data_IF_876855663084
#
_entry.id   IF_876855663084
#
_cell.length_a   1.000
_cell.length_b   1.000
_cell.length_c   1.000
_cell.angle_alpha   90.00
_cell.angle_beta   90.00
_cell.angle_gamma   90.00
#
_symmetry.space_group_name_H-M   'P 1'
#
loop_
_entity.id
_entity.type
_entity.pdbx_description
1 polymer ?
#
# COMPACT_ATOMS: atom_id res chain seq x y z
N UNK A 1 -19.50 22.42 -9.76
CA UNK A 1 -21.06 21.91 -9.61
C UNK A 1 -21.91 23.48 -9.48
N UNK A 2 -22.92 23.06 -9.83
CA UNK A 2 -24.17 24.18 -9.35
C UNK A 2 -24.58 24.26 -7.97
N UNK A 3 -24.14 25.18 -7.50
CA UNK A 3 -24.47 25.49 -5.67
C UNK A 3 -26.37 25.73 -5.90
N UNK A 4 -26.72 25.04 -4.96
CA UNK A 4 -28.06 25.67 -4.42
C UNK A 4 -28.52 26.47 -3.48
N UNK A 5 -28.68 27.60 -3.32
CA UNK A 5 -28.84 28.06 -2.29
C UNK A 5 -29.82 27.57 -1.10
N UNK A 6 -30.34 27.01 -1.17
CA UNK A 6 -31.46 26.16 -0.13
C UNK A 6 -30.50 25.04 0.21
N UNK A 7 -29.71 24.21 -0.14
CA UNK A 7 -28.61 23.54 0.82
C UNK A 7 -27.81 24.43 1.37
N UNK A 8 -26.85 25.29 0.99
CA UNK A 8 -25.91 26.02 1.50
C UNK A 8 -27.17 26.80 2.67
N UNK A 9 -28.10 27.12 2.43
CA UNK A 9 -29.11 27.99 3.68
C UNK A 9 -28.93 27.01 4.94
N UNK A 10 -28.82 25.87 5.08
CA UNK A 10 -28.82 24.73 5.82
C UNK A 10 -27.78 23.82 6.03
N UNK A 11 -27.52 23.96 7.21
CA UNK A 11 -26.35 23.55 8.03
C UNK A 11 -26.55 21.59 7.92
N UNK A 12 -27.84 21.56 8.36
CA UNK A 12 -28.06 20.19 9.03
C UNK A 12 -28.69 19.42 7.11
N UNK A 13 -28.67 20.32 6.51
CA UNK A 13 -29.29 19.13 4.82
C UNK A 13 -28.03 19.69 4.11
N UNK A 14 -26.73 20.33 4.46
CA UNK A 14 -25.64 20.24 3.79
C UNK A 14 -24.73 19.06 4.27
N UNK A 15 -25.00 18.85 5.63
CA UNK A 15 -24.24 17.62 6.10
C UNK A 15 -24.87 16.12 5.65
N UNK A 16 -26.16 16.40 5.67
CA UNK A 16 -26.84 15.33 5.47
C UNK A 16 -26.57 14.97 4.12
N UNK A 17 -26.39 15.66 3.27
CA UNK A 17 -25.96 15.71 1.51
C UNK A 17 -24.77 15.34 1.44
N UNK A 18 -24.00 15.99 2.31
CA UNK A 18 -22.72 15.58 2.11
C UNK A 18 -22.35 14.16 2.54
N UNK A 19 -22.36 14.04 3.39
CA UNK A 19 -22.48 11.86 4.25
C UNK A 19 -22.93 11.36 2.94
N UNK A 20 -24.23 11.59 2.43
CA UNK A 20 -24.60 10.82 1.82
C UNK A 20 -24.00 10.63 0.22
N UNK A 21 -23.27 11.57 -0.09
CA UNK A 21 -22.39 12.10 -1.41
C UNK A 21 -20.80 11.15 -1.10
N UNK A 22 -20.78 11.35 0.60
CA UNK A 22 -19.28 10.72 0.77
C UNK A 22 -19.51 9.27 0.93
N UNK A 23 -20.34 8.50 1.27
CA UNK A 23 -20.70 7.15 1.39
C UNK A 23 -21.25 6.48 -0.17
N UNK A 24 -21.81 7.40 -0.55
CA UNK A 24 -21.36 7.18 -2.24
C UNK A 24 -20.02 6.57 -3.35
N UNK A 25 -19.38 7.73 -2.95
CA UNK A 25 -17.87 7.69 -3.02
C UNK A 25 -17.32 6.58 -2.71
N UNK A 26 -17.77 5.98 -1.33
CA UNK A 26 -17.20 4.75 -1.11
C UNK A 26 -17.82 3.58 -1.55
N UNK A 27 -19.10 3.40 -1.65
CA UNK A 27 -19.61 2.47 -2.05
C UNK A 27 -18.79 2.09 -3.83
N UNK A 28 -18.91 3.59 -4.36
CA UNK A 28 -18.17 3.36 -5.80
C UNK A 28 -16.69 2.79 -5.86
N UNK A 29 -15.84 3.58 -4.71
CA UNK A 29 -14.85 2.88 -4.64
C UNK A 29 -14.30 1.41 -4.46
N UNK A 30 -15.13 0.80 -3.36
CA UNK A 30 -15.51 -0.68 -2.95
C UNK A 30 -15.87 -1.26 -4.57
N UNK A 31 -17.03 -1.08 -5.28
CA UNK A 31 -17.10 -1.50 -6.52
C UNK A 31 -16.07 -1.76 -7.64
N UNK A 32 -15.24 -0.44 -7.84
CA UNK A 32 -14.10 -0.85 -8.49
C UNK A 32 -12.76 -1.51 -7.92
N UNK A 33 -12.78 -1.58 -6.93
CA UNK A 33 -11.97 -2.13 -6.66
C UNK A 33 -12.01 -4.02 -6.72
N UNK A 34 -13.17 -4.08 -6.47
CA UNK A 34 -13.50 -5.66 -6.93
C UNK A 34 -13.55 -5.93 -8.62
N UNK A 35 -13.54 -5.05 -9.42
CA UNK A 35 -13.39 -5.15 -10.85
C UNK A 35 -12.25 -4.99 -10.85
N UNK A 36 -11.23 -4.79 -9.99
CA UNK A 36 -9.79 -4.24 -10.42
C UNK A 36 -8.69 -6.07 -10.23
N UNK A 37 -9.48 -6.71 -9.41
CA UNK A 37 -9.33 -7.99 -8.69
C UNK A 37 -9.18 -9.28 -9.81
N UNK A 38 -10.05 -9.40 -11.14
CA UNK A 38 -9.74 -10.09 -12.06
C UNK A 38 -8.73 -10.10 -12.88
N UNK A 39 -8.27 -8.82 -12.70
CA UNK A 39 -7.35 -8.21 -13.78
C UNK A 39 -5.59 -8.18 -12.90
N UNK A 40 -5.78 -9.08 -11.61
CA UNK A 40 -4.56 -8.87 -11.16
C UNK A 40 -4.23 -7.56 -10.51
N UNK A 41 -4.42 -6.41 -10.78
CA UNK A 41 -4.27 -5.28 -10.45
C UNK A 41 -4.84 -4.85 -8.83
N UNK A 42 -3.76 -6.10 -8.50
CA UNK A 42 -4.36 -5.77 -6.15
C UNK A 42 -3.78 -4.48 -6.01
N UNK A 43 -2.79 -3.78 -6.38
CA UNK A 43 -2.19 -2.63 -5.82
C UNK A 43 -3.36 -1.47 -5.95
N UNK A 44 -4.03 -1.29 -7.01
CA UNK A 44 -5.34 -0.15 -7.49
C UNK A 44 -5.67 -0.96 -6.52
N UNK A 45 -6.16 -2.22 -6.79
CA UNK A 45 -7.62 -2.68 -6.09
C UNK A 45 -7.63 -2.24 -4.30
N UNK A 46 -5.81 -2.26 -3.82
CA UNK A 46 -5.76 -2.26 -2.61
C UNK A 46 -6.08 -0.46 -1.84
N UNK A 47 -5.39 0.09 -2.96
CA UNK A 47 -5.59 1.85 -3.04
C UNK A 47 -6.95 2.31 -2.68
N UNK A 48 -8.16 1.37 -3.51
CA UNK A 48 -9.43 2.11 -3.91
C UNK A 48 -9.86 1.23 -2.74
N UNK A 49 -9.65 0.39 -1.82
CA UNK A 49 -10.29 0.07 -0.48
C UNK A 49 -9.65 1.28 0.47
N UNK A 50 -8.84 1.83 0.16
CA UNK A 50 -8.18 2.83 1.59
C UNK A 50 -8.51 3.86 0.88
N UNK A 51 -9.07 4.22 -0.19
CA UNK A 51 -9.98 5.43 -0.94
C UNK A 51 -11.16 5.31 -0.17
N UNK A 52 -11.78 3.71 0.04
CA UNK A 52 -13.13 3.89 0.59
C UNK A 52 -13.39 4.14 2.06
N UNK A 53 -12.22 3.83 2.66
CA UNK A 53 -12.34 4.33 4.08
C UNK A 53 -12.03 5.68 4.70
N UNK A 54 -11.36 6.43 3.79
CA UNK A 54 -11.30 7.84 3.48
C UNK A 54 -12.79 8.13 3.14
N UNK A 55 -13.82 8.17 2.60
CA UNK A 55 -14.54 8.39 2.29
C UNK A 55 -15.99 8.05 3.10
N UNK A 56 -15.89 6.86 3.73
CA UNK A 56 -16.51 6.34 5.19
C UNK A 56 -16.29 7.62 6.19
N UNK A 57 -15.24 7.43 6.66
CA UNK A 57 -15.02 8.61 8.05
C UNK A 57 -15.17 10.02 7.26
N UNK A 58 -14.98 10.63 6.15
CA UNK A 58 -15.53 11.96 6.02
C UNK A 58 -17.86 11.66 5.93
N UNK A 59 -17.98 10.57 6.11
CA UNK A 59 -19.40 10.10 5.57
C UNK A 59 -20.04 9.95 7.33
N UNK A 60 -19.32 9.06 8.11
CA UNK A 60 -19.04 9.24 9.70
C UNK A 60 -19.21 10.59 10.30
N UNK A 61 -18.46 11.34 10.23
CA UNK A 61 -18.61 12.61 10.62
C UNK A 61 -19.70 13.65 10.21
N UNK A 62 -20.78 13.65 8.92
CA UNK A 62 -21.66 13.98 8.50
C UNK A 62 -22.53 13.13 8.88
N UNK A 63 -22.60 12.42 9.54
CA UNK A 63 -24.14 11.50 9.96
C UNK A 63 -23.76 11.25 11.98
N UNK A 64 -22.40 11.27 12.57
CA UNK A 64 -22.75 11.97 13.87
C UNK A 64 -23.08 13.35 14.23
N UNK A 65 -23.16 14.23 13.69
CA UNK A 65 -23.42 15.71 13.79
C UNK A 65 -24.90 16.05 13.55
N UNK A 66 -25.10 15.17 12.40
CA UNK A 66 -27.01 15.42 11.31
C UNK A 66 -27.38 15.00 12.42
N UNK A 67 -28.58 15.45 12.62
CA UNK A 67 -29.74 15.24 13.46
C UNK A 67 -30.74 14.02 12.66
N UNK A 68 -31.40 13.20 12.87
CA UNK A 68 -31.62 11.97 12.23
C UNK A 68 -32.78 11.98 11.41
N UNK A 69 -33.61 13.47 11.57
CA UNK A 69 -34.97 13.73 10.93
C UNK A 69 -34.79 14.58 9.98
N UNK A 70 -33.46 15.19 8.83
CA UNK A 70 -34.14 16.10 8.27
C UNK A 70 -34.98 15.77 6.92
N UNK A 71 -36.43 16.23 6.53
CA UNK A 71 -37.74 15.69 5.72
C UNK A 71 -37.14 15.40 4.43
N UNK A 72 -36.27 17.06 3.92
CA UNK A 72 -35.54 17.00 2.58
C UNK A 72 -34.60 15.52 2.53
N UNK A 73 -34.29 15.04 2.93
CA UNK A 73 -33.43 13.75 2.97
C UNK A 73 -34.15 12.74 2.48
N UNK A 74 -35.13 12.62 2.97
CA UNK A 74 -35.50 11.27 3.15
C UNK A 74 -36.37 10.55 1.97
N UNK A 75 -35.67 10.93 0.68
CA UNK A 75 -35.86 10.26 -1.00
C UNK A 75 -34.39 9.35 -1.16
N UNK A 76 -33.77 9.39 -0.06
CA UNK A 76 -32.39 8.60 0.40
C UNK A 76 -32.34 8.26 1.52
N UNK A 77 -33.18 7.26 2.51
CA UNK A 77 -32.36 7.32 3.90
C UNK A 77 -31.58 6.02 3.87
N UNK A 78 -30.69 6.90 4.50
CA UNK A 78 -29.15 6.37 5.09
C UNK A 78 -28.92 6.35 6.50
N UNK A 79 -29.04 5.33 7.33
CA UNK A 79 -28.74 5.72 8.46
C UNK A 79 -26.92 5.06 9.05
N UNK A 80 -26.57 5.62 10.21
CA UNK A 80 -25.15 5.74 10.49
C UNK A 80 -24.98 3.95 10.64
N UNK A 81 -25.89 3.01 11.10
CA UNK A 81 -25.31 1.80 10.91
C UNK A 81 -25.24 0.91 9.18
N UNK A 82 -26.16 1.77 8.00
CA UNK A 82 -25.44 1.20 6.94
C UNK A 82 -23.91 2.17 6.43
N UNK A 83 -23.92 2.83 6.76
CA UNK A 83 -22.38 3.11 7.04
C UNK A 83 -20.97 2.06 8.08
N UNK A 84 -21.60 1.67 8.64
CA UNK A 84 -20.76 1.08 9.77
C UNK A 84 -20.96 -0.91 8.89
N UNK A 85 -21.76 -1.06 8.12
CA UNK A 85 -22.36 -2.19 7.16
C UNK A 85 -21.10 -1.86 6.25
N UNK A 86 -21.12 -0.99 5.47
CA UNK A 86 -20.09 -0.47 4.46
C UNK A 86 -18.78 -0.65 4.80
N UNK A 87 -18.32 0.04 5.87
CA UNK A 87 -16.99 0.06 6.88
C UNK A 87 -16.81 -1.58 6.79
N UNK A 88 -17.55 -2.82 7.41
CA UNK A 88 -16.96 -4.24 7.41
C UNK A 88 -16.94 -4.20 6.35
N UNK A 89 -17.65 -4.70 5.23
CA UNK A 89 -17.65 -4.46 4.00
C UNK A 89 -16.47 -4.26 2.96
N UNK A 90 -16.14 -2.94 3.39
CA UNK A 90 -14.22 -2.32 2.68
C UNK A 90 -13.30 -3.01 3.38
N UNK A 91 -13.51 -3.10 4.88
CA UNK A 91 -12.56 -3.90 5.90
C UNK A 91 -12.05 -5.34 5.06
N UNK A 92 -12.82 -6.18 5.29
CA UNK A 92 -13.07 -7.35 4.84
C UNK A 92 -12.40 -7.87 3.53
N UNK A 93 -12.88 -6.60 2.78
CA UNK A 93 -12.41 -6.99 1.32
C UNK A 93 -10.75 -6.32 1.30
N UNK A 94 -10.65 -5.39 1.88
CA UNK A 94 -9.11 -4.86 2.01
C UNK A 94 -8.16 -6.09 2.58
N UNK A 95 -8.98 -6.89 3.96
CA UNK A 95 -7.83 -8.25 3.99
C UNK A 95 -7.90 -9.60 2.94
N UNK A 96 -8.61 -9.19 2.12
CA UNK A 96 -9.13 -10.54 1.28
C UNK A 96 -8.00 -9.99 0.13
N UNK A 97 -8.27 -8.61 -0.47
CA UNK A 97 -7.38 -8.21 -1.38
C UNK A 97 -5.70 -8.74 -1.65
N UNK A 98 -5.07 -8.27 -0.16
CA UNK A 98 -4.12 -8.39 0.68
C UNK A 98 -3.35 -9.66 0.64
N UNK A 99 -4.60 -10.55 1.24
CA UNK A 99 -3.82 -12.07 1.32
C UNK A 99 -3.80 -12.69 -0.57
N UNK A 100 -4.88 -12.27 -1.15
CA UNK A 100 -4.70 -12.97 -2.44
C UNK A 100 -3.34 -11.46 -2.80
N UNK A 101 -3.04 -10.45 -3.06
CA UNK A 101 -1.68 -10.07 -3.56
C UNK A 101 -0.52 -10.90 -2.79
N UNK A 102 -0.48 -10.90 -1.64
CA UNK A 102 0.39 -11.80 -0.97
C UNK A 102 0.54 -12.91 -1.51
N UNK A 103 -0.44 -13.90 -2.00
CA UNK A 103 -0.67 -15.04 -2.54
C UNK A 103 -0.12 -15.19 -3.92
N UNK A 104 -0.50 -14.20 -4.27
CA UNK A 104 0.37 -13.89 -6.14
C UNK A 104 1.63 -13.71 -6.40
N UNK A 105 1.86 -13.06 -5.32
CA UNK A 105 3.22 -12.39 -5.53
C UNK A 105 4.34 -13.43 -5.13
N UNK A 106 3.86 -14.66 -4.69
CA UNK A 106 4.17 -15.69 -4.47
C UNK A 106 4.57 -16.22 -2.59
N UNK A 107 3.98 -15.78 -1.98
CA UNK A 107 3.31 -16.10 -0.98
C UNK A 107 2.59 -17.14 -0.24
N UNK A 108 2.57 -17.92 -1.50
CA UNK A 108 1.75 -19.59 -1.21
C UNK A 108 2.80 -20.55 -0.56
N UNK A 109 2.77 -20.80 0.53
CA UNK A 109 3.46 -22.02 0.96
C UNK A 109 3.43 -23.49 0.52
N UNK A 110 3.98 -23.75 -0.75
CA UNK A 110 4.23 -25.17 -1.73
C UNK A 110 4.84 -26.19 -0.84
N UNK A 111 4.33 -26.91 0.16
CA UNK A 111 4.69 -27.89 0.80
C UNK A 111 5.59 -27.53 1.75
N UNK A 112 6.83 -28.37 2.04
CA UNK A 112 7.82 -27.41 3.17
C UNK A 112 8.94 -26.12 3.05
N UNK A 113 8.82 -25.80 1.67
CA UNK A 113 9.48 -24.48 1.09
C UNK A 113 8.77 -23.49 1.06
N UNK A 114 8.12 -22.32 1.57
CA UNK A 114 7.73 -21.37 1.24
C UNK A 114 8.51 -20.41 0.40
N UNK A 115 7.81 -20.15 -0.68
CA UNK A 115 8.23 -19.30 -1.74
C UNK A 115 8.43 -17.38 -1.62
N UNK A 116 9.74 -16.94 -1.33
CA UNK A 116 9.64 -15.96 -1.41
C UNK A 116 8.82 -15.06 -1.89
N UNK A 117 7.53 -13.91 -1.08
CA UNK A 117 7.13 -12.83 -1.96
C UNK A 117 8.37 -12.08 -2.62
N UNK A 118 7.93 -11.22 -3.96
CA UNK A 118 9.18 -10.95 -4.86
C UNK A 118 9.86 -9.49 -4.00
N UNK A 119 8.87 -8.71 -2.76
CA UNK A 119 9.39 -7.52 -2.23
C UNK A 119 10.55 -8.18 -1.51
N UNK A 120 10.44 -9.42 -1.03
CA UNK A 120 11.70 -10.04 0.49
C UNK A 120 12.73 -10.26 -0.39
N UNK A 121 12.97 -10.24 -2.07
CA UNK A 121 14.33 -10.31 -2.36
C UNK A 121 15.02 -9.09 -2.31
N UNK A 122 14.19 -7.95 -2.48
CA UNK A 122 15.08 -6.65 -2.21
C UNK A 122 15.54 -6.45 -1.01
N UNK A 123 15.15 -6.93 0.21
CA UNK A 123 15.66 -6.91 1.50
C UNK A 123 15.86 -7.91 1.91
N UNK A 124 15.74 -9.17 1.78
CA UNK A 124 16.37 -10.24 1.95
C UNK A 124 16.89 -11.10 1.69
N UNK A 125 17.15 -11.02 0.60
CA UNK A 125 17.85 -11.73 -0.49
C UNK A 125 18.68 -13.05 0.06
N UNK A 126 19.54 -13.02 0.91
CA UNK A 126 20.49 -13.72 1.64
C UNK A 126 19.77 -14.48 2.92
N UNK A 127 18.78 -14.18 3.42
CA UNK A 127 18.04 -14.33 4.69
C UNK A 127 17.17 -15.97 4.40
N UNK A 128 17.68 -16.82 4.81
CA UNK A 128 16.48 -18.25 4.86
C UNK A 128 15.01 -17.44 5.43
N UNK A 129 13.99 -17.33 5.27
CA UNK A 129 12.55 -16.86 5.99
C UNK A 129 12.20 -17.54 6.98
N UNK A 130 12.57 -17.60 8.37
CA UNK A 130 11.86 -18.57 9.40
C UNK A 130 10.69 -18.38 9.71
N UNK A 131 9.71 -18.53 8.60
CA UNK A 131 8.22 -18.32 8.90
C UNK A 131 7.63 -19.24 10.17
N UNK A 132 8.59 -20.15 10.92
CA UNK A 132 7.64 -20.62 12.14
C UNK A 132 8.15 -19.45 12.94
N UNK A 133 8.91 -18.99 13.43
CA UNK A 133 9.37 -18.01 14.05
C UNK A 133 8.22 -17.09 14.15
N UNK A 134 7.82 -16.21 12.89
CA UNK A 134 7.21 -15.48 12.60
C UNK A 134 5.44 -15.96 13.17
N UNK A 135 5.24 -17.04 12.60
CA UNK A 135 3.93 -17.84 12.80
C UNK A 135 3.72 -17.48 14.45
N UNK A 136 4.46 -17.96 15.09
CA UNK A 136 4.91 -18.38 16.73
C UNK A 136 4.76 -17.05 17.23
N UNK A 137 5.07 -15.83 16.57
CA UNK A 137 5.21 -14.36 17.08
C UNK A 137 4.17 -13.55 16.93
N UNK A 138 3.07 -14.10 16.07
CA UNK A 138 1.73 -13.31 15.63
C UNK A 138 0.85 -14.53 16.14
N UNK A 139 1.47 -15.59 17.14
CA UNK A 139 0.13 -16.19 17.69
C UNK A 139 -0.50 -17.42 16.80
N UNK A 140 0.14 -17.27 15.53
CA UNK A 140 -0.43 -18.53 15.09
C UNK A 140 0.21 -19.94 15.47
N UNK A 141 -0.49 -20.49 16.23
CA UNK A 141 -0.29 -22.27 16.71
C UNK A 141 0.05 -22.57 15.44
N UNK A 142 2.09 -22.97 15.81
CA UNK A 142 2.70 -23.66 14.63
C UNK A 142 1.89 -25.02 14.67
N UNK A 143 1.91 -25.99 13.29
CA UNK A 143 1.90 -27.12 13.25
C UNK A 143 3.10 -28.09 13.29
N UNK A 144 3.66 -28.54 14.73
CA UNK A 144 5.10 -28.67 14.51
C UNK A 144 5.36 -29.46 13.43
N UNK A 145 6.39 -29.60 12.77
CA UNK A 145 7.37 -30.68 12.03
C UNK A 145 8.67 -30.74 12.81
N UNK A 146 9.19 -31.97 12.44
CA UNK A 146 10.66 -32.34 13.14
C UNK A 146 11.64 -31.89 13.06
N UNK A 147 12.59 -31.24 13.50
CA UNK A 147 13.60 -30.75 13.25
C UNK A 147 14.07 -31.18 12.37
N UNK A 148 15.20 -30.58 11.52
CA UNK A 148 16.23 -30.90 11.13
C UNK A 148 17.34 -30.17 11.20
N UNK A 149 18.76 -30.55 11.24
CA UNK A 149 19.71 -29.58 11.78
C UNK A 149 20.38 -28.86 10.58
N UNK A 150 20.61 -28.08 10.83
CA UNK A 150 20.94 -26.29 10.18
C UNK A 150 22.31 -26.77 10.31
N UNK A 151 23.71 -27.04 8.87
CA UNK A 151 24.72 -26.77 9.42
C UNK A 151 25.09 -25.74 9.24
N UNK A 152 26.69 -25.19 9.88
CA UNK A 152 26.75 -24.04 9.51
C UNK A 152 27.40 -23.56 8.67
N UNK A 153 27.30 -21.84 8.10
CA UNK A 153 27.81 -21.77 6.39
C UNK A 153 28.85 -20.47 7.23
N UNK A 154 30.22 -21.10 6.70
CA UNK A 154 31.82 -20.09 7.08
C UNK A 154 32.02 -17.98 6.49
N UNK A 155 32.04 -17.61 7.24
CA UNK A 155 32.43 -16.31 6.22
C UNK A 155 33.60 -16.42 5.39
N UNK A 156 33.71 -16.61 4.29
CA UNK A 156 34.02 -15.89 2.63
C UNK A 156 34.87 -14.79 2.90
N UNK A 157 35.91 -14.31 3.38
CA UNK A 157 36.41 -13.09 3.31
C UNK A 157 36.07 -12.09 1.77
N UNK A 158 36.29 -11.09 2.22
CA UNK A 158 36.96 -10.15 1.45
C UNK A 158 38.10 -9.60 1.35
N UNK A 159 38.50 -10.26 0.54
CA UNK A 159 40.16 -10.09 0.72
C UNK A 159 40.66 -10.40 -1.15
N UNK A 160 40.25 -9.55 -2.36
CA UNK A 160 40.74 -9.39 -3.84
C UNK A 160 40.45 -8.33 -4.58
N UNK A 161 41.34 -7.05 -4.09
CA UNK A 161 41.67 -6.29 -5.40
C UNK A 161 42.39 -4.95 -4.54
N UNK A 162 43.99 -5.53 -4.74
CA UNK A 162 45.00 -5.02 -4.16
C UNK A 162 46.44 -5.39 -5.00
N UNK A 163 47.10 -5.61 -6.18
CA UNK A 163 48.32 -5.26 -6.85
C UNK A 163 48.00 -5.93 -8.07
N UNK A 164 48.88 -4.48 -9.08
CA UNK A 164 49.31 -4.37 -10.34
C UNK A 164 49.51 -3.20 -10.54
N UNK A 165 50.49 -1.99 -10.39
CA UNK A 165 50.70 -1.21 -11.56
C UNK A 165 52.44 -1.27 -11.47
N UNK A 166 53.34 -0.45 -12.32
CA UNK A 166 53.25 0.18 -12.87
C UNK A 166 53.94 0.59 -14.05
N UNK A 167 53.09 1.42 -15.36
CA UNK A 167 54.59 2.66 -16.10
C UNK A 167 55.30 1.88 -17.09
N UNK A 168 55.61 2.81 -17.92
CA UNK A 168 54.46 3.79 -19.02
C UNK A 168 54.89 3.82 -20.34
N UNK A 169 54.43 4.87 -21.18
CA UNK A 169 54.82 5.35 -22.35
C UNK A 169 54.25 6.39 -22.38
N UNK A 170 54.73 7.38 -23.98
CA UNK A 170 54.56 8.77 -23.86
C UNK A 170 53.80 9.62 -25.09
N UNK A 171 53.04 11.11 -24.86
CA UNK A 171 52.98 12.06 -25.59
C UNK A 171 51.38 12.18 -25.72
N UNK A 172 51.02 13.95 -25.91
CA UNK A 172 49.62 14.17 -26.03
C UNK A 172 50.50 15.45 -27.25
N UNK A 173 49.26 16.17 -27.80
CA UNK A 173 48.40 17.37 -27.29
C UNK A 173 46.68 17.34 -26.89
N UNK A 174 46.53 18.19 -26.55
CA UNK A 174 45.25 18.87 -26.63
C UNK A 174 44.96 20.07 -27.69
N UNK A 175 43.72 20.24 -28.05
CA UNK A 175 42.77 21.73 -27.16
C UNK A 175 41.23 20.86 -27.44
N UNK A 176 40.03 21.34 -27.43
CA UNK A 176 39.25 22.68 -26.72
C UNK A 176 38.32 22.23 -25.80
N UNK A 177 38.26 23.09 -24.63
CA UNK A 177 37.03 22.25 -23.48
C UNK A 177 35.31 22.35 -24.08
N UNK A 178 34.58 22.22 -23.51
CA UNK A 178 33.21 21.90 -23.84
C UNK A 178 32.82 21.53 -22.71
N UNK A 179 32.21 22.42 -22.01
CA UNK A 179 31.41 22.37 -20.41
C UNK A 179 30.17 22.13 -20.87
N UNK A 180 29.53 20.59 -20.23
CA UNK A 180 29.05 19.81 -19.83
C UNK A 180 27.87 19.83 -18.60
N UNK A 181 27.61 21.27 -18.36
CA UNK A 181 27.15 21.34 -16.54
C UNK A 181 25.61 20.24 -16.34
N UNK A 182 26.14 18.80 -15.68
CA UNK A 182 24.32 18.33 -14.52
C UNK A 182 23.42 18.43 -15.55
N UNK A 183 23.10 17.39 -15.43
CA UNK A 183 21.50 16.71 -15.60
C UNK A 183 21.13 15.61 -15.28
N UNK A 184 21.63 15.23 -14.11
CA UNK A 184 21.36 13.41 -13.43
C UNK A 184 20.79 13.67 -11.72
N UNK A 185 21.39 15.38 -11.50
CA UNK A 185 21.23 15.58 -9.60
C UNK A 185 19.77 16.16 -9.42
N UNK A 186 18.85 16.00 -10.42
CA UNK A 186 17.57 16.33 -9.72
C UNK A 186 16.08 15.01 -9.45
N UNK A 187 16.65 13.54 -9.33
CA UNK A 187 15.44 12.84 -8.98
C UNK A 187 15.54 12.40 -7.87
N UNK A 188 16.58 12.45 -7.20
CA UNK A 188 16.38 12.20 -5.68
C UNK A 188 16.56 13.45 -4.11
N UNK A 189 16.57 14.18 -4.52
CA UNK A 189 16.56 15.46 -3.39
C UNK A 189 15.31 16.18 -3.13
N UNK A 190 14.69 15.37 -3.09
CA UNK A 190 13.18 16.42 -2.63
C UNK A 190 12.24 15.62 -1.43
N UNK A 191 12.84 14.98 -0.74
CA UNK A 191 11.78 14.85 0.26
C UNK A 191 12.07 15.59 1.69
N UNK A 192 13.74 15.76 2.23
CA UNK A 192 14.27 16.18 3.83
C UNK A 192 14.56 17.56 3.54
N UNK A 193 13.72 18.83 3.30
CA UNK A 193 13.92 19.97 3.81
C UNK A 193 13.22 21.22 3.75
N UNK A 194 12.13 21.10 4.19
CA UNK A 194 11.75 22.80 4.64
C UNK A 194 11.28 23.15 5.93
N UNK A 195 11.81 24.49 6.25
CA UNK A 195 11.39 24.95 7.54
C UNK A 195 10.13 25.92 7.52
#
# INVERSE_FOLDING_TARGET
MRSLSVVDESADLTMGIEGRMSYTKARRALFLSRTYEPHNKFAEAVALTQRANLHLREAHTSFADAGEDTPETAFYPLTLDSVKELEKDVQDAETDLKKRWFAYNGGKASGTQHQKPVFFDIALNYIELPMEKLQGKAGVASKAQPAKNSPAVEKRVLAERKAAEPEPEESAPTPVPQQSQGMLGSLLGGWWGRK
#
